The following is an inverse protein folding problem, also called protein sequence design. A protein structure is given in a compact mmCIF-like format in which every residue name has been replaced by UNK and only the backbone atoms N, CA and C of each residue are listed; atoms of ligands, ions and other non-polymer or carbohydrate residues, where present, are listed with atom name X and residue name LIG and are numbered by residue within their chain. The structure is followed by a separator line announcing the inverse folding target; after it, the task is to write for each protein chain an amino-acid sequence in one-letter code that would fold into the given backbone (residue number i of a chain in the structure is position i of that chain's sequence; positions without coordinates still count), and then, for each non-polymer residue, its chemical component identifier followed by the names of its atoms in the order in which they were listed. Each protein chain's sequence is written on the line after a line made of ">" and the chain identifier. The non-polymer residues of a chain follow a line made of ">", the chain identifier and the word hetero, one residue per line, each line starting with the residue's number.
data_IF_821270633793
#
_entry.id   IF_821270633793
#
_cell.length_a   1.000
_cell.length_b   1.000
_cell.length_c   1.000
_cell.angle_alpha   90.00
_cell.angle_beta   90.00
_cell.angle_gamma   90.00
#
_symmetry.space_group_name_H-M   'P 1'
#
loop_
_entity.id
_entity.type
_entity.pdbx_description
1 polymer ?
#
# COMPACT_ATOMS: atom_id res chain seq x y z
N UNK A 1 9.80 -12.98 1.66
CA UNK A 1 10.15 -11.48 2.21
C UNK A 1 9.58 -10.62 0.72
N UNK A 2 8.95 -9.38 1.77
CA UNK A 2 7.87 -8.61 1.21
C UNK A 2 8.61 -7.28 0.66
N UNK A 3 8.36 -7.17 -0.31
CA UNK A 3 8.62 -5.61 -0.66
C UNK A 3 7.31 -5.12 -1.05
N UNK A 4 6.44 -3.62 -0.03
CA UNK A 4 5.86 -2.90 -0.65
C UNK A 4 5.99 -1.75 -1.00
N UNK A 5 5.19 -1.15 -1.76
CA UNK A 5 5.39 0.30 -2.68
C UNK A 5 4.21 0.56 -2.60
N UNK A 6 3.62 2.21 -2.47
CA UNK A 6 2.85 2.54 -2.14
C UNK A 6 2.99 4.11 -2.63
N UNK A 7 2.27 4.53 -3.91
CA UNK A 7 2.34 5.82 -4.05
C UNK A 7 1.18 6.56 -4.27
N UNK A 8 0.28 7.31 -3.72
CA UNK A 8 -1.17 7.01 -3.62
C UNK A 8 -1.63 8.20 -3.36
N UNK A 9 -2.77 9.26 -4.74
CA UNK A 9 -2.80 9.90 -4.53
C UNK A 9 -4.58 10.33 -3.60
N UNK A 10 -4.20 11.03 -2.97
CA UNK A 10 -5.52 11.27 -1.61
C UNK A 10 -6.37 12.64 -1.75
N UNK A 11 -7.43 12.19 -1.76
CA UNK A 11 -8.64 13.57 -1.78
C UNK A 11 -7.89 14.73 -1.08
N UNK A 12 -8.04 15.54 -1.05
CA UNK A 12 -7.49 16.25 0.42
C UNK A 12 -7.77 16.07 1.23
N UNK A 13 -6.86 16.16 2.62
CA UNK A 13 -7.21 15.56 3.90
C UNK A 13 -6.81 16.44 4.85
N UNK A 14 -7.59 17.04 6.16
CA UNK A 14 -7.03 18.01 6.91
C UNK A 14 -5.54 17.72 7.42
N UNK A 15 -5.38 18.86 8.34
CA UNK A 15 -4.13 19.11 9.19
C UNK A 15 -4.35 17.55 10.67
N UNK A 16 -5.59 17.77 10.89
CA UNK A 16 -5.60 16.75 12.03
C UNK A 16 -5.95 15.36 11.60
N UNK A 17 -6.23 15.01 10.23
CA UNK A 17 -6.55 13.70 9.70
C UNK A 17 -4.28 13.00 9.50
N UNK A 18 -3.71 14.43 8.54
CA UNK A 18 -2.69 13.81 8.74
C UNK A 18 -1.65 13.34 9.87
N UNK A 19 -2.00 14.21 10.88
CA UNK A 19 -1.66 13.66 11.96
C UNK A 19 -2.19 12.47 13.02
N UNK A 20 -3.16 12.68 12.89
CA UNK A 20 -3.42 11.01 13.34
C UNK A 20 -3.34 9.88 12.23
N UNK A 21 -2.35 10.01 10.62
CA UNK A 21 -2.29 9.07 10.13
C UNK A 21 -0.79 8.49 10.27
N UNK A 22 -0.05 9.72 10.83
CA UNK A 22 1.46 10.22 11.16
C UNK A 22 1.27 8.83 12.30
N UNK A 23 0.85 9.25 13.31
CA UNK A 23 0.48 8.79 14.73
C UNK A 23 0.33 7.26 14.63
N UNK A 24 -0.55 6.50 13.49
CA UNK A 24 -0.91 5.27 13.26
C UNK A 24 0.64 4.67 12.78
N UNK A 25 1.08 5.19 11.92
CA UNK A 25 2.10 4.81 11.54
C UNK A 25 3.71 4.96 12.42
N UNK A 26 3.47 5.59 13.65
CA UNK A 26 4.33 5.36 14.00
C UNK A 26 4.38 3.92 15.13
N UNK A 27 3.04 3.60 15.58
CA UNK A 27 2.80 2.60 15.95
C UNK A 27 2.97 1.37 15.37
N UNK A 28 3.13 1.52 14.55
CA UNK A 28 3.70 0.36 13.78
C UNK A 28 5.48 0.24 12.96
N UNK A 29 5.52 1.58 13.49
CA UNK A 29 7.06 1.68 12.93
C UNK A 29 7.68 1.82 11.42
N UNK A 30 6.49 2.09 10.62
CA UNK A 30 6.52 2.57 9.42
C UNK A 30 6.37 4.24 8.89
N UNK A 31 7.42 3.99 8.31
CA UNK A 31 8.29 5.52 7.76
C UNK A 31 7.33 5.63 6.37
N UNK A 32 6.11 7.14 6.58
CA UNK A 32 5.50 7.38 5.67
C UNK A 32 6.15 9.01 4.81
N UNK A 33 5.39 8.90 3.69
CA UNK A 33 5.39 10.25 3.27
C UNK A 33 4.20 10.94 3.21
N UNK A 34 3.92 11.85 4.01
CA UNK A 34 1.94 12.22 3.59
C UNK A 34 1.73 13.71 4.23
N UNK A 35 1.23 14.05 2.80
CA UNK A 35 1.01 15.31 2.66
C UNK A 35 -0.47 15.25 2.72
N UNK A 36 -1.40 16.62 2.37
CA UNK A 36 -2.71 17.25 2.16
C UNK A 36 -3.27 15.57 0.96
N UNK A 37 -2.65 15.65 0.02
CA UNK A 37 -2.77 15.18 -1.12
C UNK A 37 -2.43 13.78 -1.45
N UNK A 38 -1.43 13.67 -0.59
CA UNK A 38 -0.76 12.44 -1.15
C UNK A 38 0.14 11.33 0.27
N UNK A 39 0.43 9.93 -0.82
CA UNK A 39 0.48 9.64 0.75
C UNK A 39 1.64 8.23 -0.26
N UNK A 40 3.23 8.00 0.55
CA UNK A 40 3.70 7.30 -0.07
C UNK A 40 4.77 6.92 1.06
N UNK A 41 5.13 5.50 0.69
CA UNK A 41 6.17 4.28 1.30
C UNK A 41 6.84 3.22 0.73
N UNK A 42 7.71 3.03 1.43
CA UNK A 42 8.10 1.44 0.77
C UNK A 42 8.42 0.93 1.99
N UNK A 43 8.32 -0.35 1.86
CA UNK A 43 9.32 -1.36 2.77
C UNK A 43 9.42 -2.44 2.56
N UNK A 44 10.54 -2.85 3.34
CA UNK A 44 11.09 -4.28 2.49
C UNK A 44 11.53 -5.15 3.88
N UNK A 45 11.04 -6.30 4.04
CA UNK A 45 11.06 -7.39 4.78
C UNK A 45 10.56 -8.71 4.89
N UNK A 46 10.26 -8.87 6.54
CA UNK A 46 9.31 -10.33 6.05
C UNK A 46 8.17 -10.33 6.55
N UNK A 47 7.64 -9.36 7.26
CA UNK A 47 6.38 -8.66 7.63
C UNK A 47 4.77 -9.70 8.04
N UNK A 48 5.96 -10.62 8.63
CA UNK A 48 5.02 -11.84 9.67
C UNK A 48 3.77 -11.62 10.26
N UNK A 49 3.91 -10.04 10.97
CA UNK A 49 2.52 -10.15 11.77
C UNK A 49 1.68 -9.29 10.30
N UNK A 50 2.00 -8.80 9.58
CA UNK A 50 1.29 -8.43 8.12
C UNK A 50 1.11 -6.74 8.74
N UNK A 51 2.11 -6.03 9.60
CA UNK A 51 1.27 -4.68 9.77
C UNK A 51 1.35 -3.58 9.26
N UNK A 52 2.04 -4.01 7.80
CA UNK A 52 1.60 -2.44 6.65
C UNK A 52 -0.17 -3.17 6.53
N UNK A 53 -0.36 -4.36 6.12
CA UNK A 53 -1.72 -4.01 5.66
C UNK A 53 -2.61 -3.40 6.93
N UNK A 54 -2.10 -4.00 7.98
CA UNK A 54 -2.88 -3.82 9.28
C UNK A 54 -3.02 -1.55 9.46
N UNK A 55 -1.95 -1.57 8.78
CA UNK A 55 -1.88 -0.09 9.46
C UNK A 55 -2.78 0.83 7.62
N UNK A 56 -2.69 0.05 6.58
CA UNK A 56 -3.59 0.50 5.66
C UNK A 56 -5.21 0.35 6.16
N UNK A 57 -5.38 -0.61 6.78
CA UNK A 57 -6.65 -1.13 7.23
C UNK A 57 -6.81 0.06 8.05
N UNK A 58 -5.83 0.76 8.88
CA UNK A 58 -6.23 1.46 9.57
C UNK A 58 -6.85 2.88 9.69
N UNK A 59 -6.10 3.59 8.46
CA UNK A 59 -6.20 4.77 7.90
C UNK A 59 -7.67 4.72 6.88
N UNK A 60 -7.68 3.53 6.16
CA UNK A 60 -8.43 3.35 5.16
C UNK A 60 -9.88 4.26 5.71
N UNK A 61 -10.76 3.91 7.06
CA UNK A 61 -11.70 5.06 7.46
C UNK A 61 -11.19 6.52 7.37
N UNK A 62 -9.95 7.05 7.30
CA UNK A 62 -9.16 8.38 7.38
C UNK A 62 -9.40 8.99 6.44
N UNK A 63 -9.16 8.15 5.34
CA UNK A 63 -8.57 8.52 3.71
C UNK A 63 -10.15 8.37 2.84
N UNK A 64 -10.46 7.94 3.03
CA UNK A 64 -12.02 7.58 2.20
C UNK A 64 -11.25 7.02 1.45
N UNK A 65 -10.71 7.67 0.16
CA UNK A 65 -10.50 7.18 -1.23
C UNK A 65 -9.33 7.60 -1.31
N UNK A 66 -8.52 6.76 -2.46
CA UNK A 66 -6.97 7.03 -2.50
C UNK A 66 -7.19 6.60 -3.94
N UNK A 67 -6.09 7.28 -5.05
CA UNK A 67 -5.80 6.98 -6.15
C UNK A 67 -4.54 6.21 -6.59
N UNK A 68 -4.70 5.12 -6.96
CA UNK A 68 -3.61 3.56 -7.26
C UNK A 68 -3.80 2.89 -6.24
N UNK A 69 -2.78 2.12 -6.34
CA UNK A 69 -2.43 1.64 -5.20
C UNK A 69 -1.32 0.97 -4.76
N UNK A 70 -1.37 0.39 -4.04
CA UNK A 70 0.15 -0.18 -2.92
C UNK A 70 -0.09 -1.88 -3.42
N UNK A 71 1.08 -1.82 -3.79
CA UNK A 71 1.75 -3.34 -4.22
C UNK A 71 2.60 -3.66 -3.42
N UNK A 72 2.09 -4.90 -3.47
CA UNK A 72 3.33 -6.14 -2.69
C UNK A 72 4.00 -7.04 -3.16
N UNK A 73 4.81 -7.17 -3.86
CA UNK A 73 5.59 -8.15 -4.16
C UNK A 73 6.08 -9.20 -2.95
N UNK A 74 5.95 -10.29 -3.27
CA UNK A 74 6.20 -11.68 -2.59
C UNK A 74 7.29 -12.39 -3.03
N UNK A 75 8.65 -12.16 -2.77
CA UNK A 75 9.72 -12.29 -3.41
C UNK A 75 10.15 -13.86 -3.14
N UNK A 76 10.01 -15.20 -4.02
CA UNK A 76 10.03 -16.53 -3.41
C UNK A 76 11.38 -16.90 -4.19
N UNK A 77 12.35 -17.54 -3.55
CA UNK A 77 13.45 -18.05 -4.12
C UNK A 77 13.27 -19.08 -4.80
N UNK A 78 12.74 -19.65 -5.17
CA UNK A 78 12.24 -21.30 -6.04
C UNK A 78 11.19 -20.80 -7.07
N UNK A 79 10.90 -20.13 -7.48
CA UNK A 79 9.50 -19.96 -8.06
C UNK A 79 9.51 -18.26 -8.11
N UNK A 80 8.42 -18.35 -9.04
CA UNK A 80 8.02 -16.57 -9.81
C UNK A 80 7.52 -16.01 -8.46
N UNK A 81 7.52 -14.47 -7.83
CA UNK A 81 7.20 -13.87 -7.69
C UNK A 81 5.41 -13.98 -7.50
N UNK A 82 4.55 -13.84 -6.36
CA UNK A 82 3.24 -13.45 -6.17
C UNK A 82 3.41 -11.76 -5.64
N UNK A 83 2.20 -11.42 -6.01
CA UNK A 83 1.82 -9.79 -5.97
C UNK A 83 0.57 -10.02 -5.27
N UNK A 84 0.67 -9.00 -4.76
CA UNK A 84 -1.09 -8.47 -3.80
C UNK A 84 -1.11 -7.02 -3.91
N UNK A 85 -2.33 -6.61 -4.78
CA UNK A 85 -2.79 -5.05 -4.63
C UNK A 85 -3.18 -4.80 -3.41
N UNK A 86 -3.49 -3.52 -3.23
CA UNK A 86 -4.20 -2.97 -1.79
C UNK A 86 -5.26 -1.66 -2.43
N UNK A 87 -6.38 -1.30 -2.49
CA UNK A 87 -6.78 -0.02 -2.68
C UNK A 87 -7.13 0.28 -1.42
N UNK A 88 -8.00 1.99 -1.49
CA UNK A 88 -8.38 2.24 -0.51
C UNK A 88 -9.85 2.72 -1.11
N UNK A 89 -11.22 2.26 -1.12
CA UNK A 89 -11.92 3.16 -1.56
C UNK A 89 -13.28 2.92 -0.85
N UNK A 90 -14.14 4.15 -0.32
CA UNK A 90 -15.35 3.88 0.24
C UNK A 90 -15.16 3.73 1.97
N UNK A 91 -13.78 4.29 2.27
CA UNK A 91 -13.54 3.76 3.76
C UNK A 91 -12.78 2.39 3.98
N UNK A 92 -12.77 1.94 2.95
CA UNK A 92 -12.16 0.35 3.11
C UNK A 92 -11.12 -0.04 2.32
N UNK A 93 -10.30 -1.17 2.84
CA UNK A 93 -9.06 -1.41 1.88
C UNK A 93 -9.51 -2.72 1.39
N UNK A 94 -9.48 -2.05 -0.12
CA UNK A 94 -9.87 -3.56 -1.21
C UNK A 94 -8.23 -4.27 -1.28
N UNK A 95 -8.20 -5.93 -2.01
CA UNK A 95 -7.52 -6.43 -1.74
C UNK A 95 -7.84 -7.46 -3.04
N UNK A 96 -6.20 -7.46 -3.63
CA UNK A 96 -6.24 -8.39 -4.87
C UNK A 96 -5.17 -9.35 -5.39
N UNK A 97 -5.03 -10.14 -5.49
CA UNK A 97 -3.62 -11.02 -5.49
C UNK A 97 -3.41 -11.40 -7.25
N UNK A 98 -2.53 -11.22 -7.60
CA UNK A 98 -2.15 -11.58 -8.89
C UNK A 98 -0.73 -11.89 -9.35
N UNK A 99 -0.44 -12.55 -10.05
CA UNK A 99 1.08 -12.80 -10.34
C UNK A 99 1.41 -11.61 -12.08
N UNK A 100 2.49 -11.37 -11.74
CA UNK A 100 2.45 -10.81 -13.27
C UNK A 100 3.76 -11.71 -14.24
N UNK A 101 2.92 -11.78 -15.41
CA UNK A 101 3.27 -12.90 -16.34
C UNK A 101 4.17 -12.24 -17.02
N UNK A 102 5.66 -12.18 -17.53
CA UNK A 102 5.91 -11.52 -18.28
C UNK A 102 5.84 -11.94 -19.95
N UNK A 103 5.02 -12.79 -19.96
CA UNK A 103 4.59 -13.59 -21.47
C UNK A 103 3.27 -12.79 -21.81
N UNK A 104 3.27 -12.31 -20.95
CA UNK A 104 1.14 -11.42 -21.17
C UNK A 104 1.62 -10.00 -21.37
N UNK A 105 2.92 -10.03 -21.31
CA UNK A 105 3.28 -8.64 -21.85
C UNK A 105 2.60 -7.99 -23.30
N UNK A 106 2.27 -6.67 -23.35
CA UNK A 106 1.56 -6.56 -24.99
C UNK A 106 2.43 -6.46 -25.74
N UNK A 107 2.38 -6.98 -27.03
CA UNK A 107 3.13 -6.75 -27.98
C UNK A 107 2.79 -5.19 -29.05
N UNK A 108 3.94 -4.73 -28.76
CA UNK A 108 3.67 -2.85 -29.20
C UNK A 108 3.86 -2.83 -30.79
N UNK A 109 2.91 -2.80 -31.11
CA UNK A 109 3.25 -3.18 -32.66
C UNK A 109 3.14 -1.53 -33.44
#
# INVERSE_FOLDING_TARGET
>A
MKEYSAYLVLKPITDAQIRQIKSISENYNLNIDIGESHLEFEYAGRDSSRFVVKFLRDIAPIVGKAFGEVVCEIINDDRDNDFEFYQIRDGKLLFQTGKIVRGQERIID
#
